data_IF_951929688549
#
_entry.id   IF_951929688549
#
_cell.length_a   1.000
_cell.length_b   1.000
_cell.length_c   1.000
_cell.angle_alpha   90.00
_cell.angle_beta   90.00
_cell.angle_gamma   90.00
#
_symmetry.space_group_name_H-M   'P 1'
#
loop_
_entity.id
_entity.type
_entity.pdbx_description
1 polymer ?
#
# COMPACT_ATOMS: atom_id res chain seq x y z
N UNK A 1 -3.83 -20.85 -19.07
CA UNK A 1 -2.74 -21.00 -19.66
C UNK A 1 -1.44 -20.19 -19.00
N UNK A 2 -0.13 -20.33 -18.80
CA UNK A 2 0.57 -19.42 -18.10
C UNK A 2 0.54 -18.27 -19.30
N UNK A 3 0.97 -18.23 -20.09
CA UNK A 3 1.16 -17.42 -21.37
C UNK A 3 0.04 -16.54 -21.53
N UNK A 4 -1.17 -16.79 -20.94
CA UNK A 4 -2.54 -16.09 -21.42
C UNK A 4 -2.68 -15.08 -19.83
N UNK A 5 -2.48 -15.83 -18.55
CA UNK A 5 -2.30 -14.73 -17.71
C UNK A 5 -1.46 -14.08 -17.40
N UNK A 6 -0.26 -14.25 -18.18
CA UNK A 6 0.86 -13.08 -18.16
C UNK A 6 0.39 -12.06 -19.13
N UNK A 7 -0.32 -12.35 -20.25
CA UNK A 7 -0.72 -11.57 -20.80
C UNK A 7 -2.33 -10.65 -20.30
N UNK A 8 -2.80 -11.45 -20.04
CA UNK A 8 -3.61 -10.41 -19.11
C UNK A 8 -3.02 -9.70 -17.66
N UNK A 9 -2.39 -10.17 -17.36
CA UNK A 9 -2.00 -9.08 -16.03
C UNK A 9 -0.78 -7.76 -17.04
N UNK A 10 -0.16 -8.20 -17.96
CA UNK A 10 0.47 -7.05 -18.73
C UNK A 10 -0.55 -6.23 -19.28
N UNK A 11 -1.36 -6.30 -19.87
CA UNK A 11 -2.55 -5.31 -20.44
C UNK A 11 -3.07 -4.89 -19.23
N UNK A 12 -3.46 -5.46 -18.05
CA UNK A 12 -4.04 -4.74 -16.95
C UNK A 12 -3.09 -3.14 -17.01
N UNK A 13 -1.61 -4.25 -16.41
CA UNK A 13 -0.56 -2.69 -16.11
C UNK A 13 -0.51 -1.50 -17.32
N UNK A 14 -0.58 -1.64 -18.81
CA UNK A 14 -1.10 -1.33 -19.77
C UNK A 14 -2.26 -0.12 -19.33
N UNK A 15 -3.39 -0.87 -19.36
CA UNK A 15 -4.66 -0.32 -19.20
C UNK A 15 -4.78 0.64 -18.10
N UNK A 16 -4.04 0.28 -16.90
CA UNK A 16 -4.00 1.54 -15.85
C UNK A 16 -3.44 2.03 -15.92
N UNK A 17 -1.94 2.10 -16.56
CA UNK A 17 -1.28 3.43 -16.71
C UNK A 17 0.15 3.11 -15.89
N UNK A 18 0.38 1.93 -14.97
CA UNK A 18 1.32 1.34 -14.34
C UNK A 18 2.83 1.12 -15.62
N UNK A 19 2.34 0.80 -16.33
CA UNK A 19 3.18 0.09 -17.28
C UNK A 19 2.80 0.68 -18.67
N UNK A 20 3.95 1.38 -19.46
CA UNK A 20 3.02 2.09 -21.02
C UNK A 20 3.73 0.96 -21.97
N UNK A 21 2.79 1.47 -23.09
CA UNK A 21 2.87 0.08 -24.12
C UNK A 21 4.35 -0.14 -24.54
N UNK A 22 4.90 1.06 -24.69
CA UNK A 22 6.14 0.41 -25.21
C UNK A 22 7.08 -0.39 -24.68
N UNK A 23 6.58 -0.22 -22.97
CA UNK A 23 7.23 -1.54 -21.55
C UNK A 23 6.54 -2.98 -22.08
N UNK A 24 5.93 -3.20 -23.25
CA UNK A 24 5.11 -4.44 -23.20
C UNK A 24 5.81 -5.72 -22.84
N UNK A 25 7.01 -5.80 -24.39
CA UNK A 25 7.61 -6.83 -24.20
C UNK A 25 8.69 -7.32 -22.81
N UNK A 26 8.95 -5.96 -22.61
CA UNK A 26 10.01 -5.90 -21.05
C UNK A 26 9.63 -6.47 -20.25
N UNK A 27 7.67 -6.02 -19.70
CA UNK A 27 7.30 -6.31 -18.69
C UNK A 27 6.68 -7.74 -18.86
N UNK A 28 6.74 -8.53 -19.94
CA UNK A 28 6.20 -9.44 -20.20
C UNK A 28 7.63 -10.89 -19.69
N UNK A 29 8.63 -10.24 -20.14
CA UNK A 29 9.69 -10.76 -20.13
C UNK A 29 10.58 -10.94 -18.60
N UNK A 30 9.86 -9.64 -17.91
CA UNK A 30 10.39 -9.74 -16.37
C UNK A 30 9.39 -10.83 -15.43
N UNK A 31 7.92 -11.19 -16.18
CA UNK A 31 7.12 -11.94 -15.79
C UNK A 31 7.55 -13.26 -15.82
N UNK A 32 7.93 -13.69 -17.15
CA UNK A 32 8.56 -14.86 -17.64
C UNK A 32 9.85 -15.17 -16.65
N UNK A 33 10.25 -14.67 -16.58
CA UNK A 33 11.90 -14.72 -15.36
C UNK A 33 11.54 -15.23 -13.89
N UNK A 34 10.11 -14.71 -13.66
CA UNK A 34 9.42 -14.80 -12.19
C UNK A 34 8.94 -16.20 -11.98
N UNK A 35 8.29 -16.87 -13.15
CA UNK A 35 8.23 -17.94 -13.37
C UNK A 35 8.94 -18.97 -13.97
N UNK A 36 10.50 -18.36 -14.58
CA UNK A 36 11.32 -19.56 -14.96
C UNK A 36 11.02 -20.16 -16.10
N UNK A 37 10.32 -19.49 -16.90
CA UNK A 37 9.37 -19.87 -18.06
C UNK A 37 10.34 -19.21 -19.51
N UNK A 38 10.61 -19.92 -20.17
CA UNK A 38 11.52 -19.36 -21.32
C UNK A 38 10.40 -19.21 -22.94
N UNK A 39 9.13 -19.85 -23.00
CA UNK A 39 8.23 -20.02 -23.74
C UNK A 39 7.22 -19.08 -23.84
N UNK A 40 6.89 -18.01 -24.43
CA UNK A 40 5.69 -17.63 -24.56
C UNK A 40 4.73 -17.80 -25.91
N UNK A 41 3.77 -18.21 -25.53
CA UNK A 41 2.86 -18.02 -26.52
C UNK A 41 1.46 -16.53 -26.73
N UNK A 42 2.19 -15.96 -27.72
CA UNK A 42 1.13 -14.57 -27.47
C UNK A 42 -0.17 -14.79 -27.96
N UNK A 43 -1.33 -14.85 -27.10
CA UNK A 43 -2.96 -14.97 -26.63
C UNK A 43 -2.93 -13.55 -28.46
N UNK A 44 -4.48 -14.26 -29.36
CA UNK A 44 -4.94 -13.64 -30.17
C UNK A 44 -5.91 -12.50 -29.29
N UNK A 45 -6.50 -12.19 -28.63
CA UNK A 45 -6.98 -11.55 -27.72
C UNK A 45 -7.04 -11.47 -26.38
N UNK A 46 -7.17 -10.71 -25.40
CA UNK A 46 -7.38 -10.66 -24.43
C UNK A 46 -8.59 -9.99 -23.94
N UNK A 47 -9.91 -10.20 -23.70
CA UNK A 47 -10.53 -10.00 -22.89
C UNK A 47 -10.47 -8.47 -21.14
N UNK A 48 -11.17 -7.66 -21.97
CA UNK A 48 -11.04 -6.38 -21.29
C UNK A 48 -12.27 -6.27 -20.67
N UNK A 49 -12.55 -5.43 -19.72
CA UNK A 49 -11.48 -5.19 -18.68
C UNK A 49 -10.65 -6.13 -18.01
N UNK A 50 -9.34 -6.37 -17.90
CA UNK A 50 -9.22 -7.41 -16.95
C UNK A 50 -9.38 -7.41 -15.45
N UNK A 51 -9.90 -8.49 -14.99
CA UNK A 51 -9.62 -8.54 -13.36
C UNK A 51 -9.05 -8.87 -12.98
N UNK A 52 -8.00 -8.11 -11.61
CA UNK A 52 -7.21 -8.52 -11.54
C UNK A 52 -6.70 -9.41 -10.66
N UNK A 53 -7.62 -9.35 -9.66
CA UNK A 53 -8.03 -10.86 -8.54
C UNK A 53 -8.02 -11.89 -9.20
N UNK A 54 -8.47 -12.36 -10.23
CA UNK A 54 -8.67 -13.42 -11.09
C UNK A 54 -7.67 -13.96 -11.75
N UNK A 55 -7.10 -13.02 -12.46
CA UNK A 55 -5.74 -13.07 -12.75
C UNK A 55 -4.62 -13.35 -12.41
N UNK A 56 -3.99 -12.47 -10.84
CA UNK A 56 -3.63 -12.99 -9.80
C UNK A 56 -3.75 -14.56 -9.37
N UNK A 57 -4.79 -14.90 -8.60
CA UNK A 57 -5.29 -16.22 -8.32
C UNK A 57 -5.29 -17.07 -9.26
N UNK A 58 -4.84 -17.06 -10.83
CA UNK A 58 -4.60 -17.84 -11.95
C UNK A 58 -3.25 -18.00 -12.00
N UNK A 59 -2.57 -17.13 -11.62
CA UNK A 59 -0.63 -16.61 -11.57
C UNK A 59 -0.72 -17.49 -10.37
N UNK A 60 -1.10 -17.55 -9.53
CA UNK A 60 -0.44 -17.91 -7.94
C UNK A 60 -0.97 -19.39 -7.76
N UNK A 61 -2.19 -20.41 -8.50
CA UNK A 61 -2.31 -21.18 -8.44
C UNK A 61 -0.89 -22.03 -9.42
N UNK A 62 -0.87 -21.18 -10.68
CA UNK A 62 0.74 -21.93 -11.59
C UNK A 62 1.33 -21.89 -10.88
N UNK A 63 2.28 -20.99 -10.07
CA UNK A 63 2.98 -21.01 -9.13
C UNK A 63 3.18 -22.36 -7.86
N UNK A 64 2.24 -22.20 -7.48
CA UNK A 64 1.96 -23.33 -6.43
C UNK A 64 1.93 -24.78 -7.12
N UNK A 65 1.56 -25.09 -8.57
CA UNK A 65 1.32 -26.00 -9.22
C UNK A 65 2.87 -26.63 -9.43
N UNK A 66 3.76 -25.37 -9.64
CA UNK A 66 5.22 -25.40 -10.51
C UNK A 66 5.94 -25.96 -9.19
N UNK A 67 5.70 -25.13 -7.86
CA UNK A 67 6.53 -25.42 -6.47
C UNK A 67 7.13 -24.72 -6.44
N UNK A 68 7.14 -23.34 -6.90
CA UNK A 68 8.10 -22.09 -6.88
C UNK A 68 7.28 -21.04 -5.53
N UNK A 69 6.07 -21.46 -5.16
CA UNK A 69 5.44 -21.18 -3.62
C UNK A 69 4.63 -22.43 -2.73
N UNK A 70 4.55 -22.20 -1.55
CA UNK A 70 4.09 -22.95 -0.66
C UNK A 70 2.72 -22.51 -0.68
N UNK A 71 1.65 -23.42 -0.84
CA UNK A 71 0.12 -22.82 -0.79
C UNK A 71 -0.14 -22.00 0.77
N UNK A 72 0.36 -21.18 0.98
CA UNK A 72 -0.24 -20.48 2.21
C UNK A 72 -0.50 -18.96 1.92
N UNK A 73 -1.49 -18.49 2.65
CA UNK A 73 -1.59 -16.90 2.29
C UNK A 73 -0.33 -15.89 2.26
N UNK A 74 0.88 -16.37 3.17
CA UNK A 74 1.97 -15.16 3.33
C UNK A 74 2.46 -15.49 1.89
N UNK A 75 2.59 -16.65 1.65
CA UNK A 75 3.83 -17.02 0.43
C UNK A 75 2.89 -16.89 -0.95
N UNK A 76 1.27 -16.83 -0.87
CA UNK A 76 0.78 -15.76 -2.17
C UNK A 76 0.93 -14.17 -2.03
N UNK A 77 0.70 -13.71 -0.93
CA UNK A 77 0.78 -12.48 -0.80
C UNK A 77 2.29 -11.96 -1.23
N UNK A 78 3.78 -12.87 -0.38
CA UNK A 78 4.97 -12.43 -1.30
C UNK A 78 4.75 -12.60 -2.69
N UNK A 79 4.32 -13.43 -3.75
CA UNK A 79 4.43 -13.70 -4.46
C UNK A 79 3.78 -12.42 -5.62
N UNK A 80 2.81 -12.38 -5.33
CA UNK A 80 1.74 -11.36 -5.79
C UNK A 80 2.32 -9.84 -6.09
N UNK A 81 2.95 -9.80 -4.88
CA UNK A 81 3.58 -8.14 -5.02
C UNK A 81 4.68 -8.81 -5.61
N UNK A 82 5.58 -9.59 -6.06
CA UNK A 82 6.70 -9.63 -7.04
C UNK A 82 6.32 -9.39 -8.64
N UNK A 83 5.20 -9.91 -8.57
CA UNK A 83 4.08 -10.24 -9.82
C UNK A 83 4.01 -8.61 -10.32
N UNK A 84 3.43 -7.77 -9.17
CA UNK A 84 2.99 -6.69 -9.53
C UNK A 84 4.08 -5.52 -9.86
N UNK A 85 5.32 -6.29 -9.29
CA UNK A 85 6.57 -5.32 -9.23
C UNK A 85 6.95 -5.23 -10.36
N UNK A 86 6.96 -6.58 -11.24
CA UNK A 86 7.27 -6.24 -12.55
C UNK A 86 6.42 -4.95 -13.75
N UNK A 87 5.20 -4.66 -12.96
CA UNK A 87 4.70 -3.62 -13.94
C UNK A 87 4.74 -2.25 -13.17
N UNK A 88 5.63 -2.06 -12.20
CA UNK A 88 5.67 -0.89 -11.46
C UNK A 88 6.42 -0.02 -11.62
N UNK A 89 6.19 1.59 -12.01
CA UNK A 89 6.95 2.45 -12.61
C UNK A 89 8.51 2.58 -11.58
N UNK A 90 9.56 3.30 -11.62
CA UNK A 90 10.31 3.19 -10.85
C UNK A 90 9.93 4.39 -9.97
N UNK A 91 10.89 3.98 -8.37
CA UNK A 91 10.53 5.67 -7.68
C UNK A 91 10.61 6.97 -8.28
N UNK A 92 11.79 6.70 -8.99
CA UNK A 92 12.12 8.25 -9.56
C UNK A 92 11.15 8.66 -10.18
N UNK A 93 10.38 7.76 -11.26
CA UNK A 93 9.39 8.18 -12.09
C UNK A 93 8.02 8.79 -11.41
N UNK A 94 7.73 8.10 -10.56
CA UNK A 94 6.13 7.90 -9.65
C UNK A 94 6.67 9.54 -8.66
N UNK A 95 7.80 9.95 -8.53
CA UNK A 95 7.96 11.30 -7.79
C UNK A 95 8.04 12.14 -8.80
N UNK A 96 8.90 12.08 -9.82
CA UNK A 96 8.36 13.04 -10.51
C UNK A 96 7.06 13.39 -11.01
N UNK A 97 6.09 12.43 -11.61
CA UNK A 97 4.89 12.45 -11.95
C UNK A 97 4.17 13.14 -10.65
N UNK A 98 4.70 12.44 -9.52
CA UNK A 98 3.49 13.11 -8.74
C UNK A 98 4.38 14.73 -8.83
N UNK A 99 5.51 15.40 -8.54
CA UNK A 99 5.75 16.70 -7.91
C UNK A 99 5.04 17.50 -9.37
N UNK A 100 5.29 16.85 -10.44
CA UNK A 100 4.74 17.96 -11.91
C UNK A 100 3.01 17.91 -11.72
N UNK A 101 2.10 17.04 -10.92
CA UNK A 101 0.68 17.32 -10.71
C UNK A 101 0.87 17.87 -9.34
N UNK A 102 1.16 17.93 -8.58
CA UNK A 102 1.49 19.09 -7.36
C UNK A 102 1.57 20.02 -7.91
N UNK A 103 2.47 20.59 -8.97
CA UNK A 103 2.79 21.97 -9.89
C UNK A 103 1.45 22.51 -10.38
N UNK A 104 0.40 21.46 -10.69
CA UNK A 104 -1.10 21.70 -10.86
C UNK A 104 -2.17 22.14 -9.71
N UNK A 105 -2.05 21.15 -8.62
CA UNK A 105 -2.94 21.27 -7.72
C UNK A 105 -2.04 20.19 -6.57
N UNK A 106 -2.33 20.10 -5.23
CA UNK A 106 -1.91 19.32 -4.17
C UNK A 106 -2.61 18.06 -4.71
N UNK A 107 -3.88 18.42 -4.73
CA UNK A 107 -4.92 17.05 -4.94
C UNK A 107 -5.07 16.59 -5.74
N UNK A 108 -4.31 16.66 -7.25
CA UNK A 108 -4.02 15.71 -8.87
C UNK A 108 -3.16 15.14 -8.18
N UNK A 109 -2.09 15.38 -7.53
CA UNK A 109 -0.93 14.43 -6.97
C UNK A 109 -1.43 13.56 -6.17
N UNK A 110 -2.05 13.95 -5.24
CA UNK A 110 -2.93 13.03 -3.96
C UNK A 110 -3.48 11.38 -4.78
N UNK A 111 -4.31 12.30 -5.77
CA UNK A 111 -5.33 10.99 -6.52
C UNK A 111 -4.65 10.35 -7.54
N UNK A 112 -3.46 11.47 -8.21
CA UNK A 112 -2.70 9.74 -8.76
C UNK A 112 -1.68 9.16 -7.79
N UNK A 113 -1.31 9.19 -7.16
CA UNK A 113 -0.51 8.21 -6.12
C UNK A 113 -1.73 8.11 -5.22
N UNK A 114 -2.65 8.07 -5.00
CA UNK A 114 -3.45 7.22 -4.60
C UNK A 114 -4.36 6.05 -5.42
N UNK A 115 -4.17 6.27 -6.80
CA UNK A 115 -4.49 5.39 -7.96
C UNK A 115 -3.71 4.81 -8.26
N UNK A 116 -2.08 4.86 -8.26
CA UNK A 116 -1.34 4.58 -7.98
C UNK A 116 -1.29 3.19 -7.16
N UNK A 117 -1.16 3.45 -6.19
CA UNK A 117 -1.50 2.39 -4.96
C UNK A 117 -2.56 1.41 -4.79
N UNK A 118 -3.41 2.43 -5.33
CA UNK A 118 -4.87 0.83 -5.87
C UNK A 118 -4.42 -0.10 -6.98
N UNK A 119 -4.19 0.15 -7.94
CA UNK A 119 -3.85 -0.23 -9.37
C UNK A 119 -2.35 -1.01 -9.08
N UNK A 120 -1.68 -1.10 -8.39
CA UNK A 120 -0.22 -1.44 -7.95
C UNK A 120 -0.74 -2.95 -7.10
N UNK A 121 -2.02 -3.24 -6.46
CA UNK A 121 -2.17 -3.85 -5.80
C UNK A 121 -1.53 -3.68 -4.06
N UNK A 122 -0.94 -2.88 -3.94
CA UNK A 122 -0.14 -2.59 -2.71
C UNK A 122 -1.78 -2.05 -1.63
N UNK A 123 -2.88 -1.28 -2.00
CA UNK A 123 -3.82 -1.53 -1.73
C UNK A 123 -4.93 -2.43 -1.92
N UNK A 124 -5.05 -3.47 -2.08
CA UNK A 124 -5.63 -4.65 -2.32
C UNK A 124 -7.40 -4.42 -2.46
N UNK A 125 -8.29 -3.30 -3.62
CA UNK A 125 -9.39 -3.23 -3.29
C UNK A 125 -10.75 -4.13 -3.05
N UNK A 126 -10.06 -5.68 -3.59
CA UNK A 126 -11.24 -6.40 -3.69
C UNK A 126 -11.14 -7.38 -2.18
N UNK A 127 -10.08 -6.94 -1.45
CA UNK A 127 -9.94 -7.47 0.24
C UNK A 127 -10.63 -6.39 0.60
N UNK A 128 -10.42 -4.85 0.76
CA UNK A 128 -11.32 -3.98 1.57
C UNK A 128 -13.04 -3.56 0.84
N UNK A 129 -13.11 -4.33 -0.39
CA UNK A 129 -14.33 -3.96 -0.29
C UNK A 129 -15.56 -5.24 0.58
N UNK A 130 -14.76 -6.28 0.97
CA UNK A 130 -15.10 -7.38 1.92
C UNK A 130 -15.62 -6.21 3.42
N UNK A 131 -14.30 -5.18 3.64
CA UNK A 131 -14.98 -4.79 4.68
C UNK A 131 -16.62 -4.66 5.11
N UNK A 132 -17.11 -4.77 6.30
CA UNK A 132 -18.75 -4.10 6.29
C UNK A 132 -18.33 -2.44 7.44
N UNK A 133 -19.10 -1.91 6.97
CA UNK A 133 -18.98 -0.65 7.22
C UNK A 133 -20.59 0.01 7.27
N UNK A 134 -21.33 0.63 8.43
CA UNK A 134 -22.04 1.43 8.35
C UNK A 134 -22.19 2.47 9.68
N UNK A 135 -23.10 3.00 9.62
CA UNK A 135 -23.57 4.46 10.32
C UNK A 135 -24.72 4.09 11.62
N UNK A 136 -24.48 4.52 12.71
CA UNK A 136 -25.20 4.49 13.94
C UNK A 136 -25.90 5.99 14.40
N UNK A 137 -26.39 6.31 14.54
CA UNK A 137 -27.48 7.57 15.46
C UNK A 137 -27.05 7.33 16.60
N UNK A 138 -26.45 8.27 17.35
CA UNK A 138 -26.40 8.56 18.45
C UNK A 138 -26.94 9.85 19.40
N UNK A 139 -26.76 10.04 20.68
CA UNK A 139 -27.24 11.31 21.64
C UNK A 139 -26.15 12.43 21.15
N UNK A 140 -24.89 11.92 20.62
CA UNK A 140 -23.28 12.50 19.96
C UNK A 140 -23.42 12.83 18.55
N UNK A 141 -24.56 12.34 17.91
CA UNK A 141 -24.43 12.13 16.68
C UNK A 141 -23.93 10.98 15.82
N UNK A 142 -24.30 11.29 14.49
CA UNK A 142 -23.76 10.10 13.69
C UNK A 142 -22.53 9.12 14.26
N UNK A 143 -22.61 8.19 14.20
CA UNK A 143 -21.06 7.28 14.52
C UNK A 143 -20.60 6.07 13.33
N UNK A 144 -19.73 5.94 12.71
CA UNK A 144 -18.92 5.26 11.72
C UNK A 144 -18.63 3.96 12.52
N UNK A 145 -19.19 2.43 12.48
CA UNK A 145 -19.11 1.51 12.41
C UNK A 145 -18.45 0.76 11.37
N UNK A 146 -17.06 -0.34 11.29
CA UNK A 146 -16.51 -0.68 10.59
C UNK A 146 -15.98 -2.01 10.90
N UNK A 147 -16.53 -3.38 10.75
CA UNK A 147 -15.62 -4.78 10.67
C UNK A 147 -14.74 -4.41 9.63
N UNK A 148 -13.49 -4.56 10.11
CA UNK A 148 -12.24 -4.50 8.85
C UNK A 148 -11.96 -5.92 8.81
N UNK A 149 -12.75 -6.74 7.53
CA UNK A 149 -12.10 -7.55 7.20
C UNK A 149 -11.22 -8.22 5.92
N UNK A 150 -10.55 -7.77 5.43
CA UNK A 150 -9.36 -6.87 4.39
C UNK A 150 -8.27 -7.40 5.22
N UNK A 151 -7.92 -6.98 6.79
CA UNK A 151 -7.12 -7.70 7.66
C UNK A 151 -6.61 -9.20 8.00
N UNK A 152 -5.79 -9.73 7.90
CA UNK A 152 -5.81 -11.07 7.52
C UNK A 152 -5.64 -11.12 8.86
N UNK A 153 -6.48 -12.22 9.57
CA UNK A 153 -6.24 -12.72 10.89
C UNK A 153 -4.88 -13.74 10.30
N UNK A 154 -4.24 -13.83 11.68
CA UNK A 154 -2.43 -14.58 11.57
C UNK A 154 -3.53 -16.23 11.29
N UNK A 155 -2.64 -16.53 10.57
CA UNK A 155 -3.18 -17.93 10.23
C UNK A 155 -2.04 -18.25 11.24
N UNK A 156 -2.37 -19.45 12.34
CA UNK A 156 -2.10 -20.13 12.77
C UNK A 156 -0.93 -20.74 12.39
N UNK A 157 -0.44 -20.99 11.51
CA UNK A 157 0.33 -21.78 10.77
C UNK A 157 1.46 -20.53 10.03
N UNK A 158 1.01 -19.63 9.41
CA UNK A 158 2.16 -18.71 9.23
C UNK A 158 2.70 -17.97 10.48
N UNK A 159 1.85 -18.01 11.97
CA UNK A 159 2.34 -17.59 12.98
C UNK A 159 3.45 -18.64 13.65
N UNK A 160 3.64 -19.46 13.34
CA UNK A 160 4.40 -20.85 13.78
C UNK A 160 5.44 -20.90 12.85
N UNK A 161 5.23 -20.89 11.55
CA UNK A 161 6.47 -20.30 11.15
C UNK A 161 7.11 -19.10 10.91
N UNK A 162 6.73 -18.08 11.36
CA UNK A 162 7.51 -16.81 11.90
C UNK A 162 8.12 -16.79 12.72
N UNK A 163 8.05 -17.83 13.78
CA UNK A 163 8.64 -17.71 15.15
C UNK A 163 9.82 -18.32 14.96
N UNK A 164 10.13 -19.26 14.05
CA UNK A 164 11.21 -20.09 13.66
C UNK A 164 12.12 -19.16 12.56
N UNK A 165 11.52 -18.56 11.92
CA UNK A 165 12.53 -17.57 11.11
C UNK A 165 13.60 -16.54 11.94
N UNK A 166 14.81 -16.18 11.76
CA UNK A 166 15.79 -15.29 12.69
C UNK A 166 14.67 -13.73 12.06
N UNK A 167 14.62 -13.28 12.95
CA UNK A 167 14.18 -11.71 12.58
C UNK A 167 15.42 -11.03 11.78
N UNK A 168 15.67 -10.85 10.95
CA UNK A 168 16.53 -9.90 10.29
C UNK A 168 16.27 -7.85 11.06
N UNK A 169 17.42 -7.76 10.63
CA UNK A 169 17.40 -5.65 11.20
C UNK A 169 16.68 -5.21 9.94
N UNK A 170 16.86 -5.87 8.85
CA UNK A 170 16.42 -4.88 7.52
C UNK A 170 15.19 -5.55 6.92
N UNK A 171 14.50 -4.63 6.63
CA UNK A 171 14.27 -3.08 7.29
C UNK A 171 14.08 -3.63 8.58
N UNK A 172 14.23 -1.98 9.63
CA UNK A 172 14.47 -2.20 11.18
C UNK A 172 12.64 -2.09 11.95
N UNK A 173 11.91 -1.83 10.89
CA UNK A 173 10.30 -1.71 10.92
C UNK A 173 9.37 -2.04 9.33
N UNK A 174 8.05 -1.41 9.72
CA UNK A 174 7.00 -1.33 8.79
C UNK A 174 7.09 -0.24 8.32
N UNK A 175 7.68 1.18 8.92
CA UNK A 175 8.01 2.22 7.99
C UNK A 175 8.74 3.09 7.76
N UNK A 176 9.95 2.21 7.73
CA UNK A 176 11.55 2.55 7.26
C UNK A 176 11.46 2.57 5.94
N UNK A 177 12.05 3.84 5.18
CA UNK A 177 12.26 4.26 3.61
C UNK A 177 12.34 2.76 3.05
N UNK A 178 13.68 2.11 3.66
CA UNK A 178 14.16 0.51 2.52
C UNK A 178 12.94 -0.13 2.90
N UNK A 179 11.86 -0.55 3.40
CA UNK A 179 10.51 -1.13 2.51
C UNK A 179 10.30 -1.01 1.36
N UNK A 180 10.56 0.53 0.70
CA UNK A 180 9.94 0.59 -0.86
C UNK A 180 11.17 -0.48 -1.90
N UNK A 181 10.27 -1.26 -2.06
CA UNK A 181 10.89 -2.56 -3.08
C UNK A 181 11.28 -3.51 -2.58
N UNK A 182 11.07 -3.66 -1.29
CA UNK A 182 11.57 -4.89 -0.78
C UNK A 182 10.67 -6.14 -0.68
N UNK A 183 11.18 -7.02 -0.71
CA UNK A 183 10.39 -8.52 -1.56
C UNK A 183 9.53 -9.16 -0.20
N UNK A 184 9.71 -8.51 0.95
CA UNK A 184 9.17 -9.62 2.00
C UNK A 184 9.86 -10.60 2.60
N UNK A 185 9.21 -11.45 3.85
CA UNK A 185 9.68 -12.38 4.63
C UNK A 185 8.30 -12.61 4.95
N UNK A 186 8.12 -13.96 5.36
CA UNK A 186 7.09 -14.84 6.05
C UNK A 186 7.07 -13.91 7.50
N UNK A 187 8.01 -13.06 8.14
CA UNK A 187 7.19 -12.23 8.82
C UNK A 187 7.68 -11.16 9.09
N UNK A 188 7.56 -10.18 7.47
CA UNK A 188 7.74 -8.95 7.01
C UNK A 188 7.00 -8.87 5.56
N UNK A 189 6.38 -7.93 5.80
CA UNK A 189 5.23 -8.14 4.37
C UNK A 189 6.51 -7.32 3.13
N UNK A 190 5.97 -7.93 1.97
CA UNK A 190 6.45 -7.31 0.76
C UNK A 190 5.90 -5.93 0.24
N UNK A 191 6.87 -5.29 -0.08
CA UNK A 191 6.69 -3.99 -0.71
C UNK A 191 7.58 -3.38 -2.03
N UNK A 192 7.25 -4.21 -2.71
CA UNK A 192 7.87 -4.19 -4.27
C UNK A 192 7.14 -2.96 -4.97
N UNK A 193 5.21 -3.31 -4.86
CA UNK A 193 4.70 -2.57 -5.53
C UNK A 193 4.05 -1.36 -4.56
N UNK A 194 5.06 -1.25 -3.71
CA UNK A 194 5.04 -0.11 -2.64
C UNK A 194 5.86 1.43 -3.32
N UNK A 195 5.31 2.78 -3.24
CA UNK A 195 6.29 3.83 -3.66
C UNK A 195 6.23 4.51 -2.28
N UNK A 196 7.40 5.34 -2.42
CA UNK A 196 7.55 6.45 -0.83
C UNK A 196 7.49 7.55 -1.64
N UNK A 197 6.53 9.12 -1.35
CA UNK A 197 6.77 10.32 -1.87
C UNK A 197 7.60 11.33 -1.02
N UNK A 198 8.89 11.35 -0.99
CA UNK A 198 9.23 11.98 -0.05
C UNK A 198 9.08 13.29 0.25
N UNK A 199 8.85 14.18 0.79
CA UNK A 199 8.50 15.29 1.36
C UNK A 199 9.10 15.98 2.80
N UNK A 200 9.71 17.27 2.87
CA UNK A 200 9.99 17.96 3.79
C UNK A 200 9.41 18.42 5.03
N UNK A 201 8.89 18.29 6.22
CA UNK A 201 8.35 18.45 7.22
C UNK A 201 9.08 19.49 8.41
N UNK A 202 8.97 20.44 9.30
CA UNK A 202 9.88 20.91 9.64
C UNK A 202 11.38 20.76 9.33
N UNK A 203 11.31 21.31 8.50
CA UNK A 203 12.90 21.28 8.01
C UNK A 203 13.69 19.64 7.79
N UNK A 204 12.85 18.82 8.37
CA UNK A 204 13.93 17.60 8.07
C UNK A 204 12.73 16.30 6.80
N UNK A 205 13.25 15.12 6.25
CA UNK A 205 12.83 14.47 5.95
C UNK A 205 12.35 13.70 5.84
N UNK A 206 10.83 13.37 4.89
CA UNK A 206 10.02 12.47 5.64
C UNK A 206 9.31 11.80 4.46
N UNK A 207 8.94 10.91 4.64
CA UNK A 207 8.58 10.07 3.28
C UNK A 207 6.62 10.12 4.14
N UNK A 208 5.95 10.39 2.81
CA UNK A 208 4.38 10.30 2.59
C UNK A 208 4.00 8.92 1.63
N UNK A 209 3.20 8.14 2.25
CA UNK A 209 2.44 6.82 1.86
C UNK A 209 1.07 6.79 2.09
N UNK A 210 0.31 5.53 1.27
CA UNK A 210 -1.00 5.47 1.97
C UNK A 210 -0.83 4.08 2.56
N UNK A 211 -1.95 3.75 3.51
CA UNK A 211 -1.56 2.51 4.09
C UNK A 211 -2.35 1.30 3.53
N UNK A 212 -1.69 0.27 2.90
CA UNK A 212 -2.99 -0.97 2.99
C UNK A 212 -3.97 -1.40 3.60
N UNK A 213 -4.13 -0.66 4.63
CA UNK A 213 -5.61 -0.70 5.75
C UNK A 213 -6.42 0.54 5.30
N UNK A 214 -7.35 -0.07 5.24
CA UNK A 214 -8.11 1.33 4.19
C UNK A 214 -9.22 1.78 5.69
N UNK A 215 -8.64 2.79 6.75
CA UNK A 215 -9.94 2.45 7.69
C UNK A 215 -11.01 3.58 7.36
N UNK A 216 -10.37 4.78 6.42
CA UNK A 216 -11.19 5.62 6.04
C UNK A 216 -10.41 6.57 4.46
N UNK A 217 -11.33 6.97 3.94
CA UNK A 217 -11.09 7.99 2.66
C UNK A 217 -9.66 8.54 2.99
N UNK A 218 -8.52 7.79 1.71
CA UNK A 218 -7.30 7.59 0.98
C UNK A 218 -6.42 7.77 2.15
N UNK A 219 -6.46 6.82 3.22
CA UNK A 219 -5.87 6.71 4.86
C UNK A 219 -4.02 6.56 4.46
N UNK A 220 -3.72 7.48 4.86
CA UNK A 220 -2.07 8.04 4.99
C UNK A 220 -1.36 7.90 5.82
N UNK A 221 -0.22 7.35 5.60
CA UNK A 221 1.06 7.72 6.61
C UNK A 221 1.94 8.45 6.29
N UNK A 222 2.41 9.22 7.38
CA UNK A 222 3.76 10.15 7.25
C UNK A 222 4.62 9.66 8.03
N UNK A 223 5.56 9.46 7.69
CA UNK A 223 6.79 8.72 8.35
C UNK A 223 8.22 9.56 8.81
N UNK A 224 9.10 9.58 9.63
CA UNK A 224 10.06 10.53 9.49
C UNK A 224 11.21 9.35 8.85
N UNK A 225 11.83 9.61 7.72
CA UNK A 225 13.04 9.17 7.47
C UNK A 225 13.84 8.55 8.19
N UNK A 226 14.32 8.87 9.36
CA UNK A 226 15.19 8.30 10.80
C UNK A 226 14.16 7.94 11.15
N UNK A 227 14.40 6.27 11.74
CA UNK A 227 13.81 5.60 12.62
C UNK A 227 14.21 5.65 14.29
N UNK A 228 13.13 7.23 14.74
CA UNK A 228 13.42 7.44 15.78
C UNK A 228 12.12 7.45 16.64
N UNK A 229 12.54 7.12 18.16
CA UNK A 229 10.84 6.87 18.59
C UNK A 229 10.09 8.10 18.32
N UNK A 230 8.91 8.20 18.76
CA UNK A 230 7.90 8.87 18.95
C UNK A 230 7.84 9.88 19.67
N UNK A 231 7.30 11.08 19.62
CA UNK A 231 7.62 11.61 20.93
C UNK A 231 6.78 12.63 20.85
N UNK A 232 5.55 12.74 21.39
CA UNK A 232 4.75 14.11 21.76
C UNK A 232 5.20 15.14 22.45
N UNK A 233 5.65 16.55 21.76
CA UNK A 233 6.16 17.79 22.03
C UNK A 233 5.76 18.89 20.86
N UNK A 234 6.09 19.87 20.98
CA UNK A 234 5.79 21.22 20.95
C UNK A 234 5.94 20.90 18.86
N UNK A 235 7.39 20.23 19.04
CA UNK A 235 7.76 20.03 17.09
C UNK A 235 6.61 18.86 16.47
N UNK A 236 5.69 18.21 17.42
CA UNK A 236 4.68 17.36 16.82
C UNK A 236 3.90 18.40 16.21
N UNK A 237 3.22 18.84 16.85
CA UNK A 237 2.21 20.07 16.50
C UNK A 237 2.88 20.94 14.93
N UNK A 238 4.22 21.27 15.01
CA UNK A 238 4.49 21.79 13.90
C UNK A 238 4.77 21.20 12.93
N UNK A 239 5.20 19.70 13.09
CA UNK A 239 5.32 18.92 11.96
C UNK A 239 3.34 18.34 11.41
N UNK A 240 2.83 18.28 11.94
CA UNK A 240 0.95 18.38 11.67
C UNK A 240 0.66 19.44 11.17
N UNK A 241 0.86 20.60 10.99
CA UNK A 241 0.24 21.85 10.56
C UNK A 241 1.31 22.17 9.12
N UNK A 242 3.00 21.81 9.38
CA UNK A 242 3.68 21.47 8.09
C UNK A 242 2.62 20.65 6.98
N UNK A 243 2.58 19.13 7.18
CA UNK A 243 2.13 18.54 6.30
C UNK A 243 0.61 19.21 5.86
N UNK A 244 -0.40 19.80 6.73
CA UNK A 244 -1.84 20.73 5.61
C UNK A 244 -1.54 21.64 5.27
N UNK A 245 0.04 22.10 5.31
CA UNK A 245 -0.48 22.94 4.25
C UNK A 245 0.09 22.85 3.16
N UNK A 246 0.89 21.83 3.21
CA UNK A 246 1.37 21.02 1.72
C UNK A 246 0.40 20.08 1.30
N UNK A 247 -0.80 19.72 2.00
CA UNK A 247 -1.96 19.13 1.32
C UNK A 247 -3.35 19.55 2.18
N UNK A 248 -3.86 20.77 2.16
CA UNK A 248 -4.97 21.48 2.24
C UNK A 248 -6.01 20.32 2.66
N UNK A 249 -6.52 19.36 1.73
CA UNK A 249 -7.95 18.91 2.00
C UNK A 249 -8.01 17.57 2.70
N UNK A 250 -6.46 17.46 3.25
CA UNK A 250 -6.34 16.32 4.13
C UNK A 250 -6.48 16.71 5.50
N UNK A 251 -6.65 15.44 6.62
CA UNK A 251 -6.49 15.94 8.11
C UNK A 251 -5.04 15.30 8.37
N UNK A 252 -4.58 15.69 9.43
CA UNK A 252 -3.40 14.36 10.43
C UNK A 252 -3.08 14.57 11.35
N UNK A 253 -2.95 13.54 12.30
CA UNK A 253 -3.24 13.45 13.69
C UNK A 253 -2.14 12.42 13.79
N UNK A 254 -1.82 12.23 15.11
CA UNK A 254 -0.72 11.58 15.99
C UNK A 254 -1.50 10.81 16.65
N UNK A 255 -0.74 9.92 16.92
CA UNK A 255 -0.63 8.52 18.06
C UNK A 255 -0.24 9.09 19.45
N UNK A 256 -0.69 8.96 20.43
CA UNK A 256 -0.25 8.62 21.78
C UNK A 256 1.02 7.98 21.92
N UNK A 257 2.65 8.66 22.42
CA UNK A 257 3.62 8.16 22.14
C UNK A 257 3.54 7.45 23.73
N UNK A 258 2.09 7.04 23.94
CA UNK A 258 2.20 5.29 25.53
C UNK A 258 1.68 4.43 25.22
N UNK A 259 2.71 3.72 25.25
CA UNK A 259 2.23 2.21 25.00
C UNK A 259 0.60 1.83 25.32
N UNK A 260 0.59 2.25 26.42
CA UNK A 260 -0.81 2.01 27.31
C UNK A 260 -2.37 2.20 26.83
N UNK A 261 -2.00 3.22 26.19
CA UNK A 261 -3.18 3.75 24.78
C UNK A 261 -3.55 3.20 23.85
N UNK A 262 -3.06 2.26 23.41
CA UNK A 262 -2.75 1.04 22.33
C UNK A 262 -2.17 1.91 20.50
N UNK A 263 -1.10 2.86 20.82
CA UNK A 263 -0.76 3.45 19.57
C UNK A 263 0.78 1.83 19.21
N UNK A 264 0.38 2.16 18.00
CA UNK A 264 1.01 1.33 16.77
C UNK A 264 2.40 2.08 16.44
N UNK A 265 3.52 0.99 16.37
CA UNK A 265 4.93 1.33 16.08
C UNK A 265 5.62 2.74 16.55
N UNK A 266 5.38 2.51 17.87
CA UNK A 266 5.64 3.52 18.61
C UNK A 266 7.40 3.94 18.57
N UNK A 267 8.18 3.07 18.24
CA UNK A 267 9.44 2.67 18.31
C UNK A 267 10.19 4.25 16.93
N UNK A 268 8.89 4.41 15.60
CA UNK A 268 9.08 5.37 14.46
C UNK A 268 7.93 6.38 14.53
N UNK A 269 8.74 7.26 14.79
CA UNK A 269 8.31 8.90 14.75
C UNK A 269 7.06 8.61 13.50
N UNK A 270 5.78 8.83 13.29
CA UNK A 270 5.01 8.70 12.18
C UNK A 270 3.55 9.43 12.55
N UNK A 271 2.88 10.17 11.84
CA UNK A 271 1.52 10.20 11.69
C UNK A 271 0.76 9.28 10.58
N UNK A 272 -0.87 9.46 10.90
CA UNK A 272 -1.78 8.89 10.70
C UNK A 272 -2.76 10.08 9.64
N UNK A 273 -2.94 10.21 8.05
CA UNK A 273 -3.62 11.23 7.79
C UNK A 273 -4.52 10.37 6.97
N UNK A 274 -5.61 11.39 6.21
CA UNK A 274 -6.39 10.77 4.78
C UNK A 274 -7.20 11.97 4.53
N UNK A 275 -7.92 12.23 3.74
CA UNK A 275 -9.20 12.89 3.06
C UNK A 275 -10.34 11.91 3.57
N UNK A 276 -10.60 12.75 5.03
CA UNK A 276 -11.89 12.06 5.87
C UNK A 276 -12.51 13.19 6.50
N UNK A 277 -13.54 12.95 7.34
CA UNK A 277 -14.02 13.98 7.81
C UNK A 277 -14.68 13.59 9.39
N UNK A 278 -13.86 13.35 10.41
CA UNK A 278 -14.80 12.79 11.64
C UNK A 278 -16.11 13.54 11.99
N UNK A 279 -16.74 12.38 12.67
CA UNK A 279 -18.02 12.54 13.14
C UNK A 279 -18.24 13.88 13.89
N UNK A 280 -17.18 13.76 14.86
CA UNK A 280 -16.53 14.87 15.86
C UNK A 280 -16.63 16.61 14.99
N UNK A 281 -16.34 16.25 14.10
CA UNK A 281 -16.10 17.74 12.41
C UNK A 281 -17.25 18.33 12.78
N UNK A 282 -18.34 17.35 12.60
CA UNK A 282 -19.76 17.25 12.15
C UNK A 282 -20.39 17.33 13.62
N UNK A 283 -20.45 17.42 14.33
CA UNK A 283 -21.28 17.23 15.33
C UNK A 283 -20.93 18.82 15.88
N UNK A 284 -22.72 19.13 16.43
CA UNK A 284 -22.67 20.61 16.68
C UNK A 284 -22.21 21.18 18.41
N UNK A 285 -21.16 22.34 17.83
CA UNK A 285 -20.73 22.57 19.20
C UNK A 285 -21.64 22.95 20.82
N UNK A 286 -21.19 22.17 21.49
CA UNK A 286 -22.36 21.88 22.78
C UNK A 286 -21.40 23.61 23.87
N UNK A 287 -22.41 24.11 24.45
CA UNK A 287 -22.31 25.01 24.97
C UNK A 287 -21.63 24.47 26.54
#
# INVERSE_FOLDING_TARGET
MLSESIAKLVQYGITTGLTPECERNYTTNLLLDVFHEDDYEKPDNIEEPVNLEETLDELLDEAVKRGLIEDSIVYRDLFDTRLMNCLMPRPGQVQKEFWDKYAESPKKATDYFYKLSQDSNYIRRYRVEKDQKWKVDSPYGEIDITINLSKPEKDPKAIAAARNVKSGSYPKCLLCPENEGYAGRVNHPARQNHRIIPITINDTPWGFQYSPYVYYNEHCIVFNCQHTPMKIERNAFIKLFDFVKLFPHYFLGSNADLPIVGGSILSHDHFQGGHYTFAMAKAPIEQ
#
